data_IF_389512402067
#
_entry.id   IF_389512402067
#
_cell.length_a   1.000
_cell.length_b   1.000
_cell.length_c   1.000
_cell.angle_alpha   90.00
_cell.angle_beta   90.00
_cell.angle_gamma   90.00
#
_symmetry.space_group_name_H-M   'P 1'
#
loop_
_entity.id
_entity.type
_entity.pdbx_description
1 polymer ?
#
# COMPACT_ATOMS: atom_id res chain seq x y z
N UNK A 1 -25.79 -0.81 13.59
CA UNK A 1 -24.28 -0.87 13.03
C UNK A 1 -23.81 -1.55 14.05
N UNK A 2 -24.75 -2.73 14.92
CA UNK A 2 -24.28 -3.78 15.55
C UNK A 2 -22.84 -4.51 14.71
N UNK A 3 -21.95 -5.20 14.91
CA UNK A 3 -21.51 -6.25 14.57
C UNK A 3 -20.51 -5.81 13.30
N UNK A 4 -20.20 -4.36 12.62
CA UNK A 4 -19.59 -3.91 11.37
C UNK A 4 -18.38 -3.53 11.77
N UNK A 5 -17.38 -4.05 11.38
CA UNK A 5 -16.16 -3.09 11.67
C UNK A 5 -15.48 -2.51 10.46
N UNK A 6 -14.72 -1.70 10.49
CA UNK A 6 -14.56 -0.56 9.40
C UNK A 6 -12.73 -0.76 9.64
N UNK A 7 -12.15 -0.84 8.42
CA UNK A 7 -10.92 -1.02 8.19
C UNK A 7 -10.04 -0.72 7.79
N UNK A 8 -8.78 0.03 7.67
CA UNK A 8 -8.05 0.10 6.15
C UNK A 8 -6.93 -0.89 6.28
N UNK A 9 -7.02 -1.82 5.12
CA UNK A 9 -6.10 -2.91 5.56
C UNK A 9 -4.76 -2.85 5.06
N UNK A 10 -4.60 -1.22 4.47
CA UNK A 10 -2.75 -1.51 3.54
C UNK A 10 -2.14 0.21 3.93
N UNK A 11 -1.44 0.59 5.12
CA UNK A 11 -1.01 1.72 5.83
C UNK A 11 0.43 1.71 6.31
N UNK A 12 0.98 2.03 5.90
CA UNK A 12 2.60 2.62 6.31
C UNK A 12 2.84 3.45 7.27
N UNK A 13 3.91 3.27 8.26
CA UNK A 13 4.27 3.81 9.02
C UNK A 13 5.50 4.63 9.08
N UNK A 14 6.34 5.56 9.76
CA UNK A 14 7.55 6.20 9.72
C UNK A 14 8.67 4.78 9.79
N UNK A 15 8.10 3.34 10.03
CA UNK A 15 9.05 1.76 10.26
C UNK A 15 9.18 1.72 9.26
N UNK A 16 8.18 1.68 7.87
CA UNK A 16 8.82 1.43 6.52
C UNK A 16 9.26 2.00 5.83
N UNK A 17 10.50 1.86 4.59
CA UNK A 17 11.79 2.28 4.10
C UNK A 17 11.61 3.37 3.42
N UNK A 18 10.50 3.32 2.46
CA UNK A 18 9.88 4.19 1.67
C UNK A 18 8.67 5.58 2.87
N UNK A 19 8.48 5.43 3.71
CA UNK A 19 7.80 6.63 4.74
C UNK A 19 8.87 7.41 5.16
N UNK A 20 8.72 8.71 4.98
CA UNK A 20 9.15 9.85 5.90
C UNK A 20 9.38 9.74 7.50
N UNK A 21 10.59 9.47 8.39
CA UNK A 21 10.50 9.16 9.23
C UNK A 21 10.52 10.51 10.14
N UNK A 22 8.72 11.31 9.68
CA UNK A 22 8.73 12.24 10.41
C UNK A 22 7.58 12.14 11.64
N UNK A 23 7.77 12.62 12.55
CA UNK A 23 6.75 12.63 13.90
C UNK A 23 5.37 12.34 13.64
N UNK A 24 4.44 13.01 12.39
CA UNK A 24 3.28 12.58 12.22
C UNK A 24 3.14 11.44 11.28
N UNK A 25 4.48 10.34 10.89
CA UNK A 25 4.18 9.30 10.46
C UNK A 25 4.56 8.22 11.54
N UNK A 26 4.99 8.49 13.35
CA UNK A 26 5.41 7.63 14.14
C UNK A 26 4.30 6.54 14.17
N UNK A 27 4.00 5.44 14.47
CA UNK A 27 2.99 4.48 14.77
C UNK A 27 2.14 4.81 15.78
N UNK A 28 2.45 5.27 16.91
CA UNK A 28 1.71 5.84 17.99
C UNK A 28 1.02 6.65 17.41
N UNK A 29 1.49 7.43 17.09
CA UNK A 29 0.84 8.77 15.86
C UNK A 29 -0.07 8.98 15.43
N UNK A 30 -0.20 7.69 14.26
CA UNK A 30 -0.67 7.13 13.24
C UNK A 30 -2.08 6.32 13.81
N UNK A 31 -1.73 5.03 15.15
CA UNK A 31 -2.77 4.35 15.52
C UNK A 31 -3.68 5.64 16.25
N UNK A 32 -3.13 6.44 16.76
CA UNK A 32 -4.50 7.44 17.88
C UNK A 32 -5.29 8.18 16.41
N UNK A 33 -4.29 8.90 14.99
CA UNK A 33 -4.91 9.51 14.29
C UNK A 33 -6.10 7.92 13.76
N UNK A 34 -5.92 6.93 13.39
CA UNK A 34 -7.22 6.05 13.03
C UNK A 34 -7.96 5.81 13.72
N UNK A 35 -7.65 5.70 15.05
CA UNK A 35 -9.30 5.68 16.16
C UNK A 35 -10.18 6.35 16.60
N UNK A 36 -9.31 8.15 16.35
CA UNK A 36 -10.07 9.13 16.19
C UNK A 36 -11.06 9.27 14.66
N UNK A 37 -10.73 7.92 13.79
CA UNK A 37 -10.97 7.91 12.60
C UNK A 37 -12.16 7.24 12.30
N UNK A 38 -12.43 6.52 13.80
CA UNK A 38 -13.49 5.39 14.00
C UNK A 38 -13.12 4.78 13.26
N UNK A 39 -11.87 3.84 13.33
CA UNK A 39 -11.22 2.84 12.63
C UNK A 39 -11.46 1.64 14.09
N UNK A 40 -12.40 0.80 13.55
CA UNK A 40 -12.54 -0.75 14.87
C UNK A 40 -11.22 -1.33 14.78
N UNK A 41 -10.19 -1.40 13.45
CA UNK A 41 -9.03 -2.29 13.79
C UNK A 41 -7.52 -1.58 12.93
N UNK A 42 -6.46 -1.36 13.54
CA UNK A 42 -5.75 -0.47 12.89
C UNK A 42 -5.03 -1.94 12.38
N UNK A 43 -4.31 -1.33 11.83
CA UNK A 43 -2.90 -2.28 10.85
C UNK A 43 -1.84 -1.60 10.45
N UNK A 44 -0.64 -1.53 10.99
CA UNK A 44 0.28 -1.07 9.86
C UNK A 44 1.45 -2.49 8.90
N UNK A 45 1.01 -2.13 7.71
CA UNK A 45 1.77 -3.22 7.01
C UNK A 45 2.85 -2.71 6.30
N UNK A 46 3.79 -2.31 7.14
CA UNK A 46 5.19 -1.61 6.77
C UNK A 46 5.91 -2.80 5.87
N UNK A 47 6.85 -2.45 5.13
CA UNK A 47 7.42 -3.25 4.38
C UNK A 47 8.38 -4.51 4.51
N UNK A 48 8.21 -5.38 4.82
CA UNK A 48 9.38 -6.52 5.17
C UNK A 48 9.98 -6.10 6.68
N UNK A 49 8.88 -5.46 7.51
CA UNK A 49 9.04 -5.69 8.94
C UNK A 49 7.84 -4.94 9.75
N UNK A 50 7.88 -5.70 11.34
CA UNK A 50 6.94 -5.67 12.39
C UNK A 50 7.79 -4.61 13.40
N UNK A 51 8.00 -3.84 13.29
CA UNK A 51 9.15 -2.64 13.92
C UNK A 51 7.93 -1.90 14.68
N UNK A 52 6.81 -1.65 13.83
CA UNK A 52 5.62 -0.87 14.26
C UNK A 52 4.99 -1.79 16.14
N UNK A 53 4.73 -3.22 16.12
CA UNK A 53 4.35 -3.69 16.99
C UNK A 53 5.56 -3.68 18.42
N UNK A 54 6.82 -3.88 17.67
CA UNK A 54 7.46 -3.62 18.52
C UNK A 54 7.33 -2.29 19.45
N UNK A 55 7.24 -1.02 19.27
CA UNK A 55 6.94 -0.01 18.98
C UNK A 55 5.85 -0.23 20.06
N UNK A 56 4.70 -0.10 19.73
CA UNK A 56 3.40 -0.22 20.29
C UNK A 56 3.09 -1.68 21.28
N UNK A 57 3.33 -2.43 21.54
CA UNK A 57 2.95 -3.61 22.00
C UNK A 57 2.29 -4.37 21.27
N UNK A 58 2.42 -6.09 20.91
CA UNK A 58 1.90 -6.96 20.09
C UNK A 58 0.61 -6.67 20.33
N UNK A 59 0.12 -6.73 21.51
CA UNK A 59 -1.26 -7.32 22.44
C UNK A 59 -1.84 -5.65 22.59
N UNK A 60 -1.92 -5.16 22.01
CA UNK A 60 -2.34 -3.76 21.93
C UNK A 60 -3.95 -3.92 21.78
N UNK A 61 -4.43 -3.39 22.69
CA UNK A 61 -6.38 -3.49 21.94
C UNK A 61 -6.33 -2.77 20.58
N UNK A 62 -7.15 -3.06 19.83
CA UNK A 62 -7.86 -2.44 18.23
C UNK A 62 -6.51 -2.55 17.25
N UNK A 63 -5.10 -2.99 17.76
CA UNK A 63 -4.15 -3.27 16.82
C UNK A 63 -4.18 -4.98 16.55
N UNK A 64 -3.90 -4.76 15.30
CA UNK A 64 -3.71 -5.88 14.29
C UNK A 64 -2.21 -5.99 13.70
N UNK A 65 -1.69 -7.15 14.17
CA UNK A 65 -0.79 -7.25 13.47
C UNK A 65 -0.63 -7.53 12.19
N UNK A 66 0.34 -7.03 11.24
CA UNK A 66 0.07 -7.11 10.01
C UNK A 66 1.56 -6.66 9.25
N UNK A 67 2.08 -6.95 7.74
CA UNK A 67 3.28 -6.19 7.46
C UNK A 67 3.07 -6.79 5.88
N UNK A 68 3.61 -5.69 5.06
CA UNK A 68 3.81 -5.60 3.13
C UNK A 68 4.69 -6.42 3.02
N UNK A 69 4.84 -7.65 2.86
CA UNK A 69 6.19 -8.76 2.24
C UNK A 69 6.39 -8.92 0.49
N UNK A 70 7.43 -8.37 0.54
CA UNK A 70 8.00 -8.32 -1.07
C UNK A 70 8.55 -9.38 -1.24
N UNK A 71 7.77 -10.23 -2.46
CA UNK A 71 8.44 -11.46 -2.90
C UNK A 71 9.12 -11.12 -4.33
N UNK A 72 10.20 -11.48 -4.74
CA UNK A 72 10.59 -11.41 -6.06
C UNK A 72 11.10 -13.12 -6.27
N UNK A 73 10.43 -13.07 -7.81
CA UNK A 73 10.13 -14.08 -8.78
C UNK A 73 10.66 -13.51 -10.00
N UNK A 74 11.90 -13.42 -10.44
CA UNK A 74 12.48 -12.60 -11.33
C UNK A 74 12.52 -13.92 -12.96
N UNK A 75 12.25 -15.06 -13.01
CA UNK A 75 12.31 -15.62 -13.96
C UNK A 75 11.06 -15.85 -14.27
N UNK A 76 9.80 -16.25 -13.57
CA UNK A 76 8.03 -16.52 -14.12
C UNK A 76 7.38 -15.12 -13.41
N UNK A 77 7.64 -14.30 -12.59
CA UNK A 77 6.67 -13.48 -12.55
C UNK A 77 7.04 -12.30 -13.11
N UNK A 78 8.90 -11.50 -12.88
CA UNK A 78 8.96 -10.84 -13.35
C UNK A 78 8.78 -9.16 -13.20
N UNK A 79 8.04 -9.03 -12.05
CA UNK A 79 7.71 -8.25 -11.20
C UNK A 79 7.75 -8.54 -9.62
N UNK A 80 7.50 -7.43 -8.50
CA UNK A 80 7.64 -7.66 -7.13
C UNK A 80 6.77 -8.14 -6.69
N UNK A 81 6.15 -9.02 -6.27
CA UNK A 81 4.92 -8.99 -5.86
C UNK A 81 4.73 -8.69 -4.20
N UNK A 82 3.78 -7.85 -3.88
CA UNK A 82 3.48 -7.56 -2.54
C UNK A 82 2.48 -7.96 -1.94
N UNK A 83 2.31 -8.65 -0.63
CA UNK A 83 1.31 -9.33 0.01
C UNK A 83 1.61 -8.81 1.45
N UNK A 84 0.39 -8.25 1.79
CA UNK A 84 -0.10 -7.99 3.49
C UNK A 84 -0.59 -9.21 4.03
N UNK A 85 -0.02 -9.48 5.48
CA UNK A 85 -0.14 -11.10 5.90
C UNK A 85 -0.44 -10.40 7.25
N UNK A 86 -1.62 -10.81 7.87
CA UNK A 86 -1.98 -10.40 9.04
C UNK A 86 -2.21 -11.35 10.13
N UNK A 87 -2.29 -10.92 11.43
CA UNK A 87 -2.25 -11.72 12.46
C UNK A 87 -1.01 -12.70 12.68
N UNK A 88 -0.26 -12.33 12.24
CA UNK A 88 1.02 -12.96 12.43
C UNK A 88 1.46 -12.83 13.97
N UNK A 89 2.26 -13.48 14.36
CA UNK A 89 3.88 -13.12 15.38
C UNK A 89 4.99 -12.81 14.22
N UNK A 90 5.78 -12.67 15.75
CA UNK A 90 7.33 -12.38 15.55
C UNK A 90 8.18 -13.54 15.03
N UNK A 91 7.77 -14.74 15.49
CA UNK A 91 8.38 -16.40 14.87
C UNK A 91 7.68 -16.39 13.03
N UNK A 92 6.28 -16.78 13.04
CA UNK A 92 5.96 -16.28 11.93
C UNK A 92 6.73 -15.68 11.02
N UNK A 93 6.77 -14.25 11.16
CA UNK A 93 7.13 -12.98 10.58
C UNK A 93 8.68 -13.59 10.25
N UNK A 94 9.43 -14.04 11.28
CA UNK A 94 11.14 -14.19 10.99
C UNK A 94 11.14 -15.86 10.15
N UNK A 95 9.91 -16.50 9.89
CA UNK A 95 9.87 -18.04 9.39
C UNK A 95 9.40 -17.26 7.28
N UNK A 96 8.74 -16.49 7.36
CA UNK A 96 8.36 -16.16 6.16
C UNK A 96 9.31 -15.34 5.47
N UNK A 97 9.84 -14.07 6.29
CA UNK A 97 11.06 -13.47 6.20
C UNK A 97 12.58 -14.61 5.25
N UNK A 98 12.50 -15.73 6.01
CA UNK A 98 13.32 -16.81 5.71
C UNK A 98 13.21 -17.59 4.01
N UNK A 99 11.64 -17.41 4.36
CA UNK A 99 11.30 -18.01 3.01
C UNK A 99 11.29 -17.33 1.64
N UNK A 100 11.40 -15.85 1.78
CA UNK A 100 11.10 -14.91 0.88
C UNK A 100 12.78 -14.71 0.38
N UNK A 101 13.86 -14.46 1.13
CA UNK A 101 15.01 -13.94 1.23
C UNK A 101 15.87 -14.95 1.02
N UNK A 102 15.93 -16.87 1.19
CA UNK A 102 16.65 -17.56 0.97
C UNK A 102 16.02 -18.37 -0.07
N UNK A 103 14.69 -18.78 -0.28
CA UNK A 103 14.10 -19.59 -0.72
C UNK A 103 13.83 -18.98 -2.59
N UNK A 104 13.66 -17.58 -2.28
CA UNK A 104 12.54 -17.35 -3.52
C UNK A 104 11.54 -17.43 -3.93
N UNK A 105 11.21 -18.51 -3.09
CA UNK A 105 9.95 -19.63 -3.30
C UNK A 105 8.45 -18.77 -3.05
N UNK A 106 7.86 -18.40 -4.02
CA UNK A 106 6.53 -17.96 -3.89
C UNK A 106 5.60 -19.25 -3.56
N UNK A 107 6.02 -20.35 -4.29
CA UNK A 107 4.72 -21.42 -4.13
C UNK A 107 4.95 -21.92 -2.41
N UNK A 108 6.31 -21.86 -2.00
CA UNK A 108 6.51 -21.84 -0.52
C UNK A 108 6.10 -21.22 0.48
N UNK A 109 6.26 -20.09 0.02
CA UNK A 109 5.58 -18.60 0.84
C UNK A 109 3.73 -18.67 1.09
N UNK A 110 3.15 -19.18 -0.21
CA UNK A 110 1.68 -19.58 -0.48
C UNK A 110 1.39 -20.69 0.56
N UNK A 111 1.96 -21.85 0.40
CA UNK A 111 2.14 -23.08 1.73
C UNK A 111 1.93 -22.37 2.75
N UNK A 112 2.83 -22.11 3.60
CA UNK A 112 3.09 -21.67 4.67
C UNK A 112 2.07 -20.95 5.56
N UNK A 113 1.80 -19.57 4.20
CA UNK A 113 0.50 -19.02 5.01
C UNK A 113 -1.20 -19.77 4.62
N UNK A 114 -0.78 -20.98 3.79
CA UNK A 114 -2.50 -21.94 4.08
C UNK A 114 -2.20 -23.03 5.15
N UNK A 115 -1.01 -23.07 5.77
CA UNK A 115 -0.67 -24.25 6.37
C UNK A 115 -0.92 -23.17 7.89
N UNK A 116 -0.24 -22.41 8.32
CA UNK A 116 -0.81 -21.35 9.27
C UNK A 116 -2.13 -20.89 9.37
N UNK A 117 -3.12 -20.98 8.27
CA UNK A 117 -4.57 -19.92 8.36
C UNK A 117 -3.65 -18.61 8.48
N UNK A 118 -2.61 -17.94 8.02
CA UNK A 118 -2.63 -16.56 7.89
C UNK A 118 -3.42 -16.19 7.05
N UNK A 119 -4.49 -14.78 7.73
CA UNK A 119 -5.17 -13.71 6.44
C UNK A 119 -4.30 -13.16 5.93
N UNK A 120 -4.35 -13.16 4.60
CA UNK A 120 -3.53 -12.26 3.58
C UNK A 120 -4.15 -11.99 2.31
N UNK A 121 -3.82 -10.94 1.52
CA UNK A 121 -4.08 -10.23 0.91
C UNK A 121 -2.82 -9.89 -0.59
N UNK A 122 -3.29 -10.39 -1.32
CA UNK A 122 -2.25 -9.62 -2.66
C UNK A 122 -2.67 -8.27 -3.18
N UNK A 123 -1.47 -7.74 -3.01
CA UNK A 123 -1.77 -6.00 -3.13
C UNK A 123 -1.65 -5.55 -4.29
N UNK A 124 -2.28 -4.19 -4.88
CA UNK A 124 -2.48 -3.88 -5.90
C UNK A 124 -1.37 -4.12 -7.63
N UNK A 125 -2.17 -5.51 -7.70
CA UNK A 125 -1.45 -6.56 -8.69
C UNK A 125 -1.29 -6.20 -10.11
N UNK A 126 -1.53 -4.85 -10.73
CA UNK A 126 -1.09 -4.56 -11.56
C UNK A 126 -0.12 -2.93 -11.88
N UNK A 127 0.39 -3.15 -10.06
CA UNK A 127 1.40 -1.80 -9.75
C UNK A 127 2.80 -3.01 -10.14
N UNK A 128 4.13 -1.94 -10.65
CA UNK A 128 5.06 -2.72 -11.03
C UNK A 128 5.86 -1.08 -10.65
N UNK A 129 7.18 -2.04 -9.80
CA UNK A 129 8.31 -1.31 -9.93
C UNK A 129 8.91 -0.61 -10.96
N UNK A 130 9.86 0.56 -10.76
CA UNK A 130 10.76 0.82 -11.64
C UNK A 130 11.96 0.21 -12.06
N UNK A 131 12.36 -0.72 -12.95
CA UNK A 131 12.84 -1.67 -13.59
C UNK A 131 12.25 -3.44 -13.73
N UNK A 132 10.82 -3.47 -13.22
CA UNK A 132 10.15 -4.36 -13.45
C UNK A 132 10.06 -5.24 -14.82
N UNK A 133 9.86 -5.98 -15.47
CA UNK A 133 9.41 -6.49 -16.66
C UNK A 133 8.47 -7.94 -16.03
N UNK A 134 7.56 -6.81 -16.10
CA UNK A 134 6.00 -8.15 -15.69
C UNK A 134 5.88 -8.74 -16.55
N UNK A 135 5.19 -10.27 -16.08
CA UNK A 135 4.79 -10.99 -17.14
C UNK A 135 3.60 -11.11 -16.81
N UNK A 136 2.34 -10.14 -17.38
CA UNK A 136 1.28 -9.87 -17.38
C UNK A 136 0.53 -10.89 -17.66
N UNK A 137 0.99 -12.04 -17.97
CA UNK A 137 -0.33 -13.99 -17.99
C UNK A 137 0.02 -14.38 -16.50
N UNK A 138 1.51 -14.09 -15.70
CA UNK A 138 0.85 -14.85 -14.43
C UNK A 138 0.06 -14.19 -13.39
N UNK A 139 -0.29 -12.66 -13.62
CA UNK A 139 -1.33 -11.56 -12.82
C UNK A 139 -2.45 -12.72 -12.73
N UNK A 140 -3.01 -13.33 -13.52
CA UNK A 140 -4.61 -13.78 -13.21
C UNK A 140 -4.24 -15.23 -12.58
N UNK A 141 -3.15 -15.80 -13.16
CA UNK A 141 -2.90 -16.85 -12.18
C UNK A 141 -2.40 -17.16 -10.72
N UNK A 142 -1.79 -15.66 -10.36
CA UNK A 142 -1.10 -14.84 -9.04
C UNK A 142 -2.71 -15.03 -8.65
N UNK A 143 -3.48 -14.33 -8.93
CA UNK A 143 -4.83 -13.97 -8.22
C UNK A 143 -5.54 -15.41 -8.24
N UNK A 144 -5.45 -16.03 -8.72
CA UNK A 144 -6.29 -17.62 -8.31
C UNK A 144 -5.89 -17.97 -6.72
N UNK A 145 -4.50 -18.16 -6.28
CA UNK A 145 -3.82 -18.40 -5.14
C UNK A 145 -4.05 -17.77 -4.10
N UNK A 146 -4.82 -16.37 -3.91
CA UNK A 146 -4.77 -15.69 -2.85
C UNK A 146 -6.38 -15.78 -2.21
N UNK A 147 -6.49 -15.56 -1.23
CA UNK A 147 -8.49 -15.35 -0.57
C UNK A 147 -8.61 -14.25 -0.80
N UNK A 148 -7.61 -12.95 -0.87
CA UNK A 148 -8.54 -11.56 -1.06
C UNK A 148 -7.74 -10.74 -2.12
N UNK A 149 -8.17 -10.08 -2.57
CA UNK A 149 -7.30 -9.04 -4.08
C UNK A 149 -7.65 -7.68 -3.22
N UNK A 150 -6.34 -6.87 -3.43
CA UNK A 150 -6.44 -5.33 -3.21
C UNK A 150 -7.12 -4.12 -4.17
N UNK A 151 -8.06 -3.45 -3.70
CA UNK A 151 -8.52 -2.48 -4.47
C UNK A 151 -7.56 -1.16 -4.28
N UNK A 152 -6.58 -0.63 -4.40
CA UNK A 152 -5.76 0.43 -4.00
C UNK A 152 -6.07 1.45 -4.56
N UNK A 153 -6.50 2.45 -3.54
CA UNK A 153 -7.18 4.01 -3.77
C UNK A 153 -6.26 4.86 -4.51
N UNK A 154 -4.97 4.41 -4.26
CA UNK A 154 -3.39 5.65 -5.11
C UNK A 154 -3.40 4.44 -6.36
N UNK A 155 -3.83 3.01 -6.75
CA UNK A 155 -3.67 2.96 -8.07
C UNK A 155 -4.47 3.36 -9.04
N UNK A 156 -4.54 3.11 -10.38
CA UNK A 156 -5.59 3.72 -11.61
C UNK A 156 -6.76 3.37 -11.46
N UNK A 157 -8.28 3.73 -11.44
CA UNK A 157 -9.03 3.08 -11.52
C UNK A 157 -9.44 2.15 -12.54
N UNK A 158 -8.66 2.81 -13.99
CA UNK A 158 -8.93 1.33 -14.73
C UNK A 158 -8.05 0.23 -14.59
N UNK A 159 -6.77 -0.14 -13.56
CA UNK A 159 -6.44 -1.29 -13.28
C UNK A 159 -7.23 -1.88 -11.60
N UNK A 160 -7.88 -0.71 -11.50
CA UNK A 160 -8.90 -1.43 -10.26
C UNK A 160 -9.97 -2.15 -10.45
N UNK A 161 -10.41 -1.99 -11.59
CA UNK A 161 -11.70 -1.93 -12.24
C UNK A 161 -11.49 -3.69 -13.19
N UNK A 162 -10.64 -3.75 -13.79
CA UNK A 162 -9.94 -5.03 -13.80
C UNK A 162 -9.16 -5.88 -12.94
N UNK A 163 -8.70 -5.86 -11.90
CA UNK A 163 -8.51 -6.32 -10.65
C UNK A 163 -9.91 -6.85 -9.88
N UNK A 164 -10.74 -6.14 -9.90
CA UNK A 164 -12.37 -6.15 -9.23
C UNK A 164 -13.28 -7.13 -10.32
N UNK A 165 -13.10 -6.99 -11.57
CA UNK A 165 -13.42 -8.20 -12.49
C UNK A 165 -12.26 -9.64 -12.45
N UNK A 166 -10.95 -9.46 -12.61
CA UNK A 166 -10.77 -10.86 -12.22
C UNK A 166 -11.17 -11.45 -10.35
N UNK A 167 -10.97 -10.81 -9.85
CA UNK A 167 -11.66 -10.91 -8.41
C UNK A 167 -12.78 -11.84 -8.37
N UNK A 168 -13.58 -11.08 -8.95
CA UNK A 168 -15.18 -11.63 -9.01
C UNK A 168 -15.03 -12.89 -10.10
N UNK A 169 -14.31 -13.06 -11.04
CA UNK A 169 -14.56 -14.09 -12.10
C UNK A 169 -13.99 -15.71 -10.97
N UNK A 170 -12.85 -15.05 -10.43
CA UNK A 170 -11.95 -16.02 -9.52
C UNK A 170 -12.64 -16.54 -8.15
N UNK A 171 -13.93 -15.73 -8.14
CA UNK A 171 -14.28 -16.16 -6.41
C UNK A 171 -13.72 -15.16 -5.54
N UNK A 172 -12.77 -14.27 -5.33
CA UNK A 172 -12.01 -13.80 -4.63
C UNK A 172 -12.58 -12.68 -3.45
N UNK A 173 -12.31 -12.45 -2.88
CA UNK A 173 -12.43 -11.69 -1.89
C UNK A 173 -12.07 -10.13 -2.31
N UNK A 174 -12.41 -8.95 -2.14
CA UNK A 174 -11.81 -7.36 -2.54
C UNK A 174 -11.80 -6.50 -0.96
N UNK A 175 -10.44 -6.05 -0.94
CA UNK A 175 -10.21 -4.96 0.23
C UNK A 175 -10.07 -3.78 -0.40
N UNK A 176 -10.89 -2.80 0.07
CA UNK A 176 -10.39 -1.77 -0.67
C UNK A 176 -9.73 -0.81 0.39
N UNK A 177 -8.34 -0.43 0.18
CA UNK A 177 -7.32 0.30 1.05
C UNK A 177 -6.80 2.01 0.94
N UNK A 178 -6.23 2.31 1.12
CA UNK A 178 -5.76 3.38 1.00
C UNK A 178 -3.76 3.47 0.65
N UNK A 179 -3.52 2.15 1.07
CA UNK A 179 -1.75 1.94 0.78
C UNK A 179 -0.76 3.45 1.22
N UNK A 180 -1.69 3.97 2.60
CA UNK A 180 -1.28 5.44 2.90
C UNK A 180 0.85 5.32 3.34
N UNK A 181 0.96 6.54 3.05
CA UNK A 181 2.68 6.93 3.09
C UNK A 181 2.33 8.13 4.00
N UNK A 182 1.47 8.66 4.01
CA UNK A 182 1.36 9.97 4.79
C UNK A 182 0.68 10.72 5.74
N UNK A 183 -0.14 9.03 6.05
CA UNK A 183 -1.37 9.06 7.48
C UNK A 183 -2.70 9.40 7.01
N UNK A 184 -2.87 9.26 5.49
CA UNK A 184 -4.11 9.55 4.70
C UNK A 184 -5.06 8.18 5.81
N UNK A 185 -4.96 7.83 6.69
CA UNK A 185 -5.48 6.64 6.55
C UNK A 185 -7.19 6.78 7.01
N UNK A 186 -7.88 5.40 6.73
CA UNK A 186 -9.31 5.87 6.80
C UNK A 186 -9.99 6.70 5.69
N UNK A 187 -9.44 7.16 4.81
CA UNK A 187 -9.85 7.57 3.21
C UNK A 187 -10.60 7.09 2.51
N UNK A 188 -10.27 5.70 2.55
CA UNK A 188 -11.21 4.62 2.27
C UNK A 188 -10.77 3.64 3.13
N UNK A 189 -11.87 2.54 2.89
CA UNK A 189 -11.79 1.46 3.98
C UNK A 189 -12.70 0.40 3.60
N UNK A 190 -12.52 -1.10 3.98
CA UNK A 190 -13.18 -2.06 3.82
C UNK A 190 -14.66 -2.34 5.23
N UNK A 191 -15.48 -2.58 4.90
CA UNK A 191 -16.98 -2.96 6.17
C UNK A 191 -16.81 -4.27 5.61
N UNK A 192 -17.16 -4.94 7.21
CA UNK A 192 -17.37 -6.46 6.91
C UNK A 192 -17.78 -6.32 8.34
N UNK A 193 -18.53 -7.73 8.50
CA UNK A 193 -19.27 -7.96 9.80
C UNK A 193 -18.05 -8.52 10.47
N UNK A 194 -18.44 -8.84 12.19
CA UNK A 194 -17.13 -9.53 12.15
C UNK A 194 -16.88 -8.74 13.93
N UNK A 195 -16.78 -10.04 14.87
CA UNK A 195 -16.62 -9.89 16.40
C UNK A 195 -15.26 -9.84 16.60
N UNK A 196 -14.65 -10.90 16.38
CA UNK A 196 -13.02 -10.59 15.57
C UNK A 196 -12.59 -10.06 14.61
N UNK A 197 -10.85 -9.62 14.31
CA UNK A 197 -10.66 -9.29 13.17
C UNK A 197 -10.44 -11.15 12.04
N UNK A 198 -10.84 -12.13 12.48
CA UNK A 198 -10.38 -13.14 11.95
C UNK A 198 -11.72 -13.59 11.08
N UNK A 199 -12.93 -13.09 12.04
CA UNK A 199 -14.21 -13.09 11.04
C UNK A 199 -14.43 -11.78 10.36
N UNK A 200 -14.25 -10.77 10.38
CA UNK A 200 -13.95 -9.68 9.52
C UNK A 200 -13.35 -10.03 8.11
N UNK A 201 -12.54 -10.74 8.48
CA UNK A 201 -11.28 -10.73 7.05
C UNK A 201 -12.32 -11.90 6.59
N UNK A 202 -12.52 -13.20 7.41
CA UNK A 202 -13.32 -14.26 7.05
C UNK A 202 -14.57 -13.79 5.59
N UNK A 203 -15.65 -12.83 6.47
CA UNK A 203 -16.51 -12.03 5.69
C UNK A 203 -15.94 -11.56 4.51
N UNK A 204 -14.49 -10.77 4.17
CA UNK A 204 -14.22 -10.34 3.39
C UNK A 204 -13.61 -11.26 2.28
N UNK A 205 -12.89 -12.47 2.74
CA UNK A 205 -12.61 -13.71 1.65
C UNK A 205 -13.66 -14.16 1.23
N UNK A 206 -14.68 -14.31 1.79
CA UNK A 206 -16.30 -14.80 1.67
C UNK A 206 -17.17 -13.46 0.65
N UNK A 207 -16.62 -12.72 0.03
CA UNK A 207 -17.40 -11.27 -0.52
C UNK A 207 -18.14 -10.77 -0.06
N UNK A 208 -18.80 -11.03 1.42
CA UNK A 208 -19.56 -10.41 2.81
C UNK A 208 -19.22 -9.06 3.09
N UNK A 209 -18.71 -8.15 2.37
CA UNK A 209 -17.86 -7.15 2.51
C UNK A 209 -18.39 -5.66 1.62
N UNK A 210 -18.35 -4.68 2.07
CA UNK A 210 -18.44 -2.83 1.12
C UNK A 210 -17.47 -2.63 1.12
N UNK A 211 -17.00 -2.40 0.07
CA UNK A 211 -15.57 -1.40 -0.64
C UNK A 211 -16.26 0.76 0.09
N UNK A 212 -15.72 1.44 0.92
CA UNK A 212 -16.17 2.48 0.57
C UNK A 212 -15.33 3.28 0.31
N UNK A 213 -15.52 4.08 -1.01
CA UNK A 213 -14.44 4.69 -1.66
C UNK A 213 -15.20 6.13 -1.91
N UNK A 214 -14.38 7.54 -1.29
CA UNK A 214 -15.21 8.66 -1.17
C UNK A 214 -14.02 9.66 -2.56
N UNK A 215 -14.27 9.87 -3.73
CA UNK A 215 -14.29 10.90 -4.31
C UNK A 215 -13.03 9.71 -5.59
N UNK A 216 -12.38 10.54 -6.55
CA UNK A 216 -12.01 9.55 -7.43
C UNK A 216 -10.72 9.33 -7.19
N UNK A 217 -9.67 8.15 -8.06
CA UNK A 217 -8.78 8.00 -7.79
C UNK A 217 -7.40 9.14 -8.27
N UNK A 218 -7.84 10.13 -9.32
CA UNK A 218 -7.28 11.63 -9.15
C UNK A 218 -7.38 12.20 -8.08
N UNK A 219 -8.48 12.07 -7.20
CA UNK A 219 -8.29 13.45 -6.49
C UNK A 219 -7.29 12.91 -5.11
N UNK A 220 -7.30 11.46 -4.73
CA UNK A 220 -6.68 10.99 -3.91
C UNK A 220 -5.19 11.03 -4.20
N UNK A 221 -4.63 10.42 -5.86
CA UNK A 221 -3.38 10.91 -5.80
C UNK A 221 -2.71 12.40 -5.35
N UNK A 222 -3.49 12.52 -5.75
CA UNK A 222 -3.69 14.79 -5.45
C UNK A 222 -3.21 14.86 -3.83
N UNK A 223 -4.46 14.28 -3.44
CA UNK A 223 -4.30 14.63 -1.92
C UNK A 223 -2.70 14.05 -1.52
N UNK A 224 -2.58 12.53 -1.92
CA UNK A 224 -1.53 12.05 -1.42
C UNK A 224 -0.11 12.68 -1.83
N UNK A 225 -0.03 13.24 -2.78
CA UNK A 225 1.23 13.84 -3.23
C UNK A 225 1.23 15.18 -2.64
N UNK A 226 0.46 15.92 -2.39
CA UNK A 226 0.26 16.99 -1.59
C UNK A 226 1.05 17.01 -0.27
N UNK A 227 0.06 15.73 1.05
CA UNK A 227 0.66 14.94 2.23
C UNK A 227 1.90 15.17 1.98
N UNK A 228 2.46 14.51 1.11
CA UNK A 228 4.02 14.29 0.51
C UNK A 228 4.98 15.53 0.32
N UNK A 229 4.52 16.35 -0.34
CA UNK A 229 5.12 17.57 -0.17
C UNK A 229 5.26 18.09 1.15
N UNK A 230 4.04 18.08 2.08
CA UNK A 230 4.38 18.67 3.55
C UNK A 230 5.27 18.05 4.43
N UNK A 231 5.26 16.43 4.50
CA UNK A 231 6.19 15.76 4.85
C UNK A 231 7.21 15.81 4.87
N UNK A 232 7.62 15.91 3.00
CA UNK A 232 9.29 16.03 2.80
C UNK A 232 9.73 17.36 3.88
N UNK A 233 8.64 18.63 3.73
CA UNK A 233 9.15 19.66 4.16
C UNK A 233 9.43 20.24 5.68
N UNK A 234 8.29 18.69 6.40
CA UNK A 234 8.70 18.97 7.58
C UNK A 234 9.42 18.19 8.54
N UNK A 235 10.23 17.41 8.12
CA UNK A 235 11.29 16.51 8.70
C UNK A 235 12.38 17.38 8.79
N UNK A 236 12.97 16.86 10.02
CA UNK A 236 14.25 17.26 10.41
C UNK A 236 15.17 17.32 9.53
N UNK A 237 16.88 17.89 9.42
CA UNK A 237 17.29 18.47 8.45
C UNK A 237 18.39 16.97 8.65
N UNK A 238 18.42 15.95 9.24
CA UNK A 238 19.45 15.18 9.23
C UNK A 238 18.76 13.89 8.59
N UNK A 239 17.54 13.65 8.68
CA UNK A 239 16.44 12.21 8.49
C UNK A 239 16.08 11.67 6.74
N UNK A 240 16.38 13.02 5.86
CA UNK A 240 16.02 13.01 4.61
C UNK A 240 17.37 12.94 3.81
N UNK A 241 18.52 12.28 4.53
CA UNK A 241 19.79 11.40 3.07
C UNK A 241 19.23 10.48 3.08
N UNK A 242 18.65 9.45 3.95
CA UNK A 242 18.49 7.92 3.88
C UNK A 242 17.45 7.54 3.48
N UNK A 243 16.66 7.97 3.21
CA UNK A 243 15.01 7.44 2.49
C UNK A 243 14.88 7.72 0.96
N UNK A 244 14.61 6.50 0.72
CA UNK A 244 14.00 6.27 -0.89
C UNK A 244 12.74 6.69 -1.40
N UNK A 245 12.88 8.21 -1.63
CA UNK A 245 11.89 8.70 -2.15
C UNK A 245 11.02 8.06 -3.56
N UNK A 246 10.14 7.25 -3.27
CA UNK A 246 9.01 7.07 -4.22
C UNK A 246 7.54 7.47 -4.09
N UNK A 247 7.33 8.14 -4.45
CA UNK A 247 5.60 8.20 -4.53
C UNK A 247 5.27 7.73 -6.25
N UNK A 248 5.70 6.64 -6.78
CA UNK A 248 5.55 6.53 -8.31
C UNK A 248 5.00 7.26 -9.23
N UNK A 249 5.58 8.39 -9.25
CA UNK A 249 5.54 9.29 -9.88
C UNK A 249 6.80 10.08 -10.66
N UNK A 250 7.17 9.46 -11.07
CA UNK A 250 8.62 9.48 -11.72
C UNK A 250 9.10 11.77 -12.17
N UNK A 251 8.36 11.91 -12.38
CA UNK A 251 8.20 13.53 -12.76
C UNK A 251 8.43 14.04 -11.30
N UNK A 252 7.57 13.67 -10.28
CA UNK A 252 7.23 14.25 -8.99
C UNK A 252 8.75 13.98 -8.20
N UNK A 253 8.97 12.68 -8.23
CA UNK A 253 9.82 11.92 -7.59
C UNK A 253 11.17 12.98 -7.98
N UNK A 254 11.68 12.61 -9.82
CA UNK A 254 13.02 14.04 -9.55
C UNK A 254 12.86 15.50 -9.25
N UNK A 255 11.87 15.92 -9.56
CA UNK A 255 12.01 17.51 -8.54
C UNK A 255 12.01 17.00 -7.42
N UNK A 256 11.34 16.44 -6.64
CA UNK A 256 11.60 16.10 -5.23
C UNK A 256 12.94 16.03 -5.18
N UNK A 257 13.53 14.73 -5.80
CA UNK A 257 14.81 14.57 -5.49
C UNK A 257 15.49 15.40 -5.28
N UNK A 258 15.62 16.00 -6.73
CA UNK A 258 16.47 17.58 -7.16
C UNK A 258 16.15 18.71 -6.05
N UNK A 259 15.70 18.91 -5.26
CA UNK A 259 14.96 19.58 -4.31
C UNK A 259 15.64 19.12 -2.93
N UNK A 260 15.04 17.92 -2.84
CA UNK A 260 15.80 17.31 -1.54
C UNK A 260 17.10 16.97 -1.56
N UNK A 261 17.98 16.98 -2.42
CA UNK A 261 19.58 16.65 -2.74
C UNK A 261 19.94 18.36 -2.81
N UNK A 262 19.30 19.48 -2.87
CA UNK A 262 20.39 20.52 -3.71
C UNK A 262 20.68 21.74 -2.87
N UNK A 263 21.69 22.57 -2.56
CA UNK A 263 21.95 23.32 -1.81
C UNK A 263 21.70 24.52 -1.84
N UNK A 264 20.12 24.44 -2.50
CA UNK A 264 19.18 25.64 -1.64
C UNK A 264 18.42 25.21 -0.27
N UNK A 265 18.83 24.56 0.52
CA UNK A 265 19.26 24.16 1.57
C UNK A 265 19.56 25.15 2.59
N UNK A 266 20.50 26.24 2.21
CA UNK A 266 21.46 27.40 3.00
C UNK A 266 19.91 28.26 3.45
N UNK A 267 19.03 28.59 2.67
CA UNK A 267 18.42 29.82 2.51
C UNK A 267 16.46 29.50 3.00
N UNK A 268 16.26 29.70 4.34
CA UNK A 268 14.91 29.56 4.75
C UNK A 268 13.94 30.28 4.08
N UNK A 269 14.12 31.61 3.09
CA UNK A 269 13.37 31.97 2.57
C UNK A 269 13.00 31.46 1.05
N UNK A 270 14.33 30.70 1.05
CA UNK A 270 13.88 29.99 -0.67
C UNK A 270 13.32 28.54 -0.09
N UNK A 271 13.62 27.80 0.80
CA UNK A 271 12.45 26.75 1.37
C UNK A 271 11.26 27.31 1.25
N UNK A 272 10.86 27.86 2.22
CA UNK A 272 9.60 28.06 1.87
C UNK A 272 8.60 28.69 0.13
N UNK A 273 9.69 29.34 -0.11
CA UNK A 273 8.81 29.48 -2.01
C UNK A 273 8.93 28.42 -2.61
N UNK A 274 10.13 27.33 -2.36
CA UNK A 274 9.89 26.13 -2.82
C UNK A 274 8.48 25.27 -2.67
N UNK A 275 8.74 25.27 -1.10
CA UNK A 275 7.31 23.99 -0.77
C UNK A 275 5.95 24.78 -1.22
N UNK A 276 5.71 26.18 -1.12
CA UNK A 276 4.88 26.60 -2.21
C UNK A 276 4.55 26.62 -3.26
N UNK A 277 6.02 26.34 -4.32
CA UNK A 277 5.92 26.23 -5.13
C UNK A 277 5.24 24.45 -5.34
N UNK A 278 5.53 23.58 -5.34
CA UNK A 278 5.48 21.98 -4.75
C UNK A 278 3.97 21.79 -4.74
N UNK A 279 3.71 22.71 -3.44
CA UNK A 279 2.31 22.62 -3.26
C UNK A 279 1.22 23.09 -3.82
N UNK A 280 1.64 24.28 -4.84
CA UNK A 280 0.46 24.55 -5.78
C UNK A 280 0.67 23.50 -7.38
N UNK A 281 1.92 23.32 -7.75
CA UNK A 281 2.08 22.18 -8.53
C UNK A 281 1.44 20.67 -8.48
N UNK A 282 1.37 20.36 -7.38
CA UNK A 282 1.10 19.07 -6.78
C UNK A 282 -0.68 19.24 -6.41
N UNK A 283 -1.20 20.60 -6.27
CA UNK A 283 -2.84 20.84 -6.03
C UNK A 283 -3.22 21.11 -7.43
N UNK A 284 -2.44 21.77 -8.45
CA UNK A 284 -2.94 21.30 -9.60
C UNK A 284 -3.45 20.21 -10.04
N UNK A 285 -3.24 19.31 -9.72
CA UNK A 285 -3.74 17.84 -10.46
C UNK A 285 -2.83 17.48 -11.62
N UNK A 286 -2.16 18.43 -12.15
CA UNK A 286 -1.41 17.99 -13.18
C UNK A 286 -0.09 17.24 -13.03
N UNK A 287 0.52 16.66 -11.66
CA UNK A 287 1.21 15.54 -11.58
C UNK A 287 0.44 13.94 -11.44
N UNK A 288 -0.83 14.63 -10.65
CA UNK A 288 -1.66 13.00 -10.92
C UNK A 288 -1.98 12.78 -12.76
N UNK A 289 -2.20 13.56 -13.24
CA UNK A 289 -2.74 13.45 -14.73
C UNK A 289 -1.84 13.66 -15.54
N UNK A 290 -0.33 13.54 -15.58
CA UNK A 290 0.55 12.68 -16.32
C UNK A 290 0.98 12.04 -15.76
N UNK A 291 0.55 11.33 -14.80
CA UNK A 291 0.98 10.29 -14.15
C UNK A 291 -0.03 8.77 -14.97
N UNK A 292 -1.17 9.25 -14.65
CA UNK A 292 -2.41 8.75 -14.97
C UNK A 292 -1.93 8.93 -16.91
N UNK A 293 -1.64 9.53 -17.49
CA UNK A 293 -1.25 9.41 -19.15
C UNK A 293 -0.49 9.04 -19.31
N UNK A 294 0.86 8.92 -18.32
CA UNK A 294 2.48 8.21 -18.65
C UNK A 294 1.52 6.47 -18.59
N UNK A 295 0.99 6.09 -18.05
CA UNK A 295 0.46 4.44 -17.29
C UNK A 295 -0.75 3.67 -18.79
N UNK A 296 -1.08 4.75 -19.67
CA UNK A 296 -2.05 4.40 -20.18
C UNK A 296 -1.60 3.25 -21.18
N UNK A 297 -0.51 3.07 -22.47
CA UNK A 297 0.02 2.14 -22.76
C UNK A 297 0.49 0.91 -22.17
N UNK A 298 0.20 0.62 -20.77
CA UNK A 298 0.30 -0.48 -19.87
C UNK A 298 -1.24 -1.06 -19.66
N UNK A 299 -1.99 -0.10 -19.05
CA UNK A 299 -3.50 -0.36 -19.40
C UNK A 299 -4.06 -1.05 -20.89
N UNK A 300 -3.72 -0.71 -21.54
CA UNK A 300 -3.99 -1.38 -22.91
C UNK A 300 -3.33 -2.53 -23.04
N UNK A 301 -2.21 -2.71 -23.02
CA UNK A 301 -1.33 -4.12 -22.50
C UNK A 301 -2.09 -5.24 -21.96
N UNK A 302 -2.66 -4.58 -20.08
CA UNK A 302 -3.17 -5.60 -19.74
C UNK A 302 -4.58 -6.09 -19.95
N UNK A 303 -5.10 -5.12 -20.71
CA UNK A 303 -7.06 -5.42 -21.18
C UNK A 303 -6.80 -6.16 -22.02
N UNK A 304 -5.47 -6.21 -23.23
CA UNK A 304 -5.33 -7.26 -24.31
C UNK A 304 -5.07 -8.41 -23.60
N UNK A 305 -4.39 -8.63 -22.54
CA UNK A 305 -3.82 -9.66 -21.89
C UNK A 305 -5.04 -10.67 -21.60
N UNK A 306 -5.62 -9.48 -20.38
CA UNK A 306 -6.67 -10.21 -19.67
C UNK A 306 -7.77 -10.29 -20.89
N UNK A 307 -8.25 -9.78 -21.69
CA UNK A 307 -9.48 -10.16 -22.93
C UNK A 307 -9.12 -11.66 -23.26
N UNK A 308 -7.51 -11.63 -23.61
CA UNK A 308 -7.08 -13.23 -24.39
C UNK A 308 -7.19 -14.34 -22.86
N UNK A 309 -7.15 -13.81 -22.12
CA UNK A 309 -7.44 -14.94 -21.18
C UNK A 309 -8.99 -15.22 -20.37
N UNK A 310 -9.75 -14.50 -20.86
CA UNK A 310 -11.35 -14.24 -20.39
C UNK A 310 -11.84 -15.35 -20.88
#
# INVERSE_FOLDING_TARGET
QEGWKKVDLHVHSSCSYDVPPAKAMHPSVLFEKARAKGLDYVTFTDHDTVEAYNLLGWDREGLVPGVEISIKDPENIGHTLHVNVFELDSEEFGELEAIVNQEHDFKSFIRYLRLHDLPHIYNHPFWFAIGDRPNLRAVPELIKQFPVIEYNMQDLTEKNLITAALARKYGKGLAATTDSHTGGMGAVYTLAKGDSFREYFDNIKNGRSYMVIEGGARRHLTKELNAWVELVFSMDRNARGEVGFTTNVKTFDRLIGFFANGKIREFPRINGLAMKFFQNFSRSGLPAYMYMRAEKPLISRIEKVVNLTA
#
